data_IF_506166921560
#
_entry.id   IF_506166921560
#
_cell.length_a   1.000
_cell.length_b   1.000
_cell.length_c   1.000
_cell.angle_alpha   90.00
_cell.angle_beta   90.00
_cell.angle_gamma   90.00
#
_symmetry.space_group_name_H-M   'P 1'
#
loop_
_entity.id
_entity.type
_entity.pdbx_description
1 polymer ?
#
# COMPACT_ATOMS: atom_id res chain seq x y z
N UNK A 1 3.62 -9.77 -13.95
CA UNK A 1 2.11 -8.87 -13.78
C UNK A 1 2.11 -8.20 -15.33
N UNK A 2 0.81 -8.08 -15.86
CA UNK A 2 0.05 -8.11 -16.95
C UNK A 2 -0.94 -6.89 -16.75
N UNK A 3 -0.88 -5.82 -18.01
CA UNK A 3 -1.45 -4.36 -18.72
C UNK A 3 -2.66 -4.83 -19.10
N UNK A 4 -3.48 -3.77 -19.00
CA UNK A 4 -4.82 -4.42 -19.38
C UNK A 4 -5.39 -3.33 -20.95
N UNK A 5 -5.63 -3.16 -21.53
CA UNK A 5 -6.49 -2.01 -22.22
C UNK A 5 -7.92 -1.72 -21.69
N UNK A 6 -8.92 -0.41 -21.87
CA UNK A 6 -10.18 -0.32 -21.50
C UNK A 6 -10.93 -1.31 -21.60
N UNK A 7 -10.79 -2.32 -22.48
CA UNK A 7 -11.79 -3.32 -22.81
C UNK A 7 -11.03 -4.57 -21.98
N UNK A 8 -10.15 -4.63 -20.88
CA UNK A 8 -9.56 -5.70 -20.23
C UNK A 8 -9.31 -6.64 -21.08
N UNK A 9 -8.66 -6.54 -22.09
CA UNK A 9 -7.43 -7.23 -23.18
C UNK A 9 -5.85 -6.68 -22.66
N UNK A 10 -5.38 -7.93 -22.80
CA UNK A 10 -4.14 -7.93 -21.98
C UNK A 10 -3.02 -7.30 -23.31
N UNK A 11 -2.39 -6.37 -22.88
CA UNK A 11 -1.78 -5.82 -24.05
C UNK A 11 -0.26 -5.61 -23.96
N UNK A 12 -0.07 -5.57 -22.59
CA UNK A 12 2.03 -6.22 -22.53
C UNK A 12 2.13 -6.86 -21.35
N UNK A 13 2.82 -7.33 -21.12
CA UNK A 13 4.08 -7.71 -19.54
C UNK A 13 4.50 -6.28 -19.05
N UNK A 14 4.34 -6.13 -17.69
CA UNK A 14 5.26 -5.11 -17.29
C UNK A 14 6.37 -4.88 -16.98
N UNK A 15 7.52 -5.65 -17.19
CA UNK A 15 8.81 -6.36 -17.34
C UNK A 15 8.70 -5.77 -18.92
N UNK A 16 8.50 -6.19 -19.91
CA UNK A 16 8.42 -6.75 -21.53
C UNK A 16 8.45 -8.43 -21.05
N UNK A 17 8.18 -8.89 -22.20
CA UNK A 17 7.44 -10.44 -22.14
C UNK A 17 6.42 -10.92 -22.98
N UNK A 18 6.54 -12.03 -23.47
CA UNK A 18 5.21 -12.65 -24.08
C UNK A 18 4.53 -12.58 -23.06
N UNK A 19 2.92 -12.20 -23.40
CA UNK A 19 1.73 -12.93 -22.70
C UNK A 19 1.47 -14.45 -22.78
N UNK A 20 0.72 -14.61 -22.22
CA UNK A 20 0.28 -15.86 -22.51
C UNK A 20 -1.30 -16.19 -21.84
N UNK A 21 -2.30 -17.22 -22.21
CA UNK A 21 -3.21 -17.19 -21.70
C UNK A 21 -3.09 -18.15 -19.79
N UNK A 22 -3.81 -18.66 -19.72
CA UNK A 22 -4.25 -19.36 -18.54
C UNK A 22 -3.64 -20.98 -18.83
N UNK A 23 -3.67 -21.26 -20.14
CA UNK A 23 -2.89 -22.99 -20.76
C UNK A 23 -1.29 -22.46 -20.81
N UNK A 24 -0.66 -21.69 -20.70
CA UNK A 24 0.66 -21.10 -20.75
C UNK A 24 0.38 -21.13 -22.40
N UNK A 25 -0.20 -20.68 -23.40
CA UNK A 25 -0.34 -20.50 -25.15
C UNK A 25 -0.07 -19.05 -24.92
N UNK A 26 1.24 -18.64 -25.82
CA UNK A 26 1.45 -17.08 -25.97
C UNK A 26 -0.10 -16.46 -27.05
N UNK A 27 -0.60 -15.38 -25.99
CA UNK A 27 -1.62 -14.63 -26.42
C UNK A 27 -1.51 -14.31 -27.98
N UNK A 28 -0.38 -14.17 -28.91
CA UNK A 28 0.08 -13.83 -30.09
C UNK A 28 -0.73 -14.88 -31.25
N UNK A 29 -0.47 -16.73 -30.18
CA UNK A 29 -1.24 -17.52 -31.09
C UNK A 29 -2.53 -17.82 -31.65
N UNK A 30 -3.04 -17.95 -32.46
CA UNK A 30 -4.51 -17.97 -32.58
C UNK A 30 -5.79 -18.63 -32.40
N UNK A 31 -4.95 -19.90 -31.21
CA UNK A 31 -5.64 -20.66 -30.55
C UNK A 31 -5.70 -19.96 -28.94
N UNK A 32 -5.20 -19.02 -28.51
CA UNK A 32 -4.74 -18.76 -27.54
C UNK A 32 -6.13 -17.95 -26.56
N UNK A 33 -6.10 -18.64 -25.67
CA UNK A 33 -7.32 -18.07 -24.62
C UNK A 33 -7.93 -17.43 -24.28
N UNK A 34 -7.61 -15.66 -24.23
CA UNK A 34 -7.70 -14.69 -23.22
C UNK A 34 -9.13 -14.47 -22.70
N UNK A 35 -10.07 -15.41 -22.81
CA UNK A 35 -11.60 -14.79 -22.44
C UNK A 35 -11.41 -15.44 -20.46
N UNK A 36 -10.49 -15.64 -20.17
CA UNK A 36 -10.27 -15.76 -18.85
C UNK A 36 -10.09 -14.37 -17.92
N UNK A 37 -9.76 -13.81 -19.14
CA UNK A 37 -9.44 -12.42 -17.92
C UNK A 37 -10.58 -11.44 -17.85
N UNK A 38 -10.86 -11.83 -16.38
CA UNK A 38 -11.63 -11.10 -15.53
C UNK A 38 -12.50 -10.41 -15.59
N UNK A 39 -14.11 -10.81 -15.59
CA UNK A 39 -15.54 -10.13 -16.05
C UNK A 39 -15.78 -9.02 -15.19
N UNK A 40 -14.51 -8.39 -14.25
CA UNK A 40 -14.82 -7.61 -13.12
C UNK A 40 -14.28 -6.46 -13.28
N UNK A 41 -14.99 -5.02 -13.21
CA UNK A 41 -14.74 -4.30 -13.45
C UNK A 41 -13.49 -3.53 -13.22
N UNK A 42 -12.61 -2.42 -13.53
CA UNK A 42 -11.06 -1.99 -13.40
C UNK A 42 -11.49 -1.21 -12.28
N UNK A 43 -11.26 -1.93 -11.65
CA UNK A 43 -10.78 -1.04 -9.73
C UNK A 43 -9.68 -0.25 -10.20
N UNK A 44 -10.03 1.04 -10.09
CA UNK A 44 -8.95 2.36 -10.06
C UNK A 44 -8.44 2.83 -8.56
N UNK A 45 -7.76 2.07 -8.33
CA UNK A 45 -7.12 3.34 -7.08
C UNK A 45 -7.43 5.24 -6.87
N UNK A 46 -8.23 5.15 -5.77
CA UNK A 46 -8.34 6.69 -5.98
C UNK A 46 -7.15 7.65 -5.81
N UNK A 47 -7.27 8.86 -6.45
CA UNK A 47 -6.07 9.54 -7.19
C UNK A 47 -5.12 9.20 -7.92
N UNK A 48 -5.35 7.71 -8.49
CA UNK A 48 -3.74 7.58 -9.49
C UNK A 48 -3.04 6.83 -8.97
N UNK A 49 -2.71 6.59 -7.60
CA UNK A 49 -2.13 6.03 -6.95
C UNK A 49 -1.56 4.95 -7.32
N UNK A 50 -0.05 5.20 -7.51
CA UNK A 50 0.71 3.52 -7.35
C UNK A 50 1.02 2.46 -6.42
N UNK A 51 0.84 1.54 -6.29
CA UNK A 51 0.65 0.60 -4.82
C UNK A 51 1.72 -0.78 -4.85
N UNK A 52 2.38 -0.70 -4.09
CA UNK A 52 3.49 -1.83 -4.50
C UNK A 52 3.06 -2.63 -2.75
N UNK A 53 3.67 -4.02 -3.14
CA UNK A 53 3.92 -5.24 -1.31
C UNK A 53 5.16 -4.32 -0.98
N UNK A 54 5.08 -5.71 -0.04
CA UNK A 54 6.64 -5.63 1.19
C UNK A 54 7.64 -5.60 -0.19
N UNK A 55 7.91 -6.37 -0.85
CA UNK A 55 8.69 -6.66 -1.78
C UNK A 55 8.99 -5.70 -2.58
N UNK A 56 8.68 -4.53 -3.08
CA UNK A 56 8.64 -3.25 -3.62
C UNK A 56 8.25 -3.83 -5.27
N UNK A 57 7.11 -4.96 -5.30
CA UNK A 57 6.10 -5.74 -6.59
C UNK A 57 5.15 -4.55 -6.78
N UNK A 58 5.06 -3.93 -7.67
CA UNK A 58 4.05 -3.23 -8.12
C UNK A 58 2.59 -4.37 -7.93
N UNK A 59 1.44 -3.96 -7.13
CA UNK A 59 -0.16 -4.17 -6.88
C UNK A 59 -0.82 -3.42 -7.79
N UNK A 60 -0.48 -2.09 -8.80
CA UNK A 60 -1.37 -1.81 -10.09
C UNK A 60 -0.83 -0.93 -10.88
N UNK A 61 -0.71 -0.38 -11.77
CA UNK A 61 -0.11 0.25 -12.69
C UNK A 61 0.16 1.72 -12.04
N UNK A 62 1.04 2.47 -13.23
CA UNK A 62 1.42 4.26 -13.04
C UNK A 62 0.30 4.88 -12.69
N UNK A 63 -1.56 4.41 -13.47
CA UNK A 63 -2.24 5.08 -12.86
C UNK A 63 -3.36 4.65 -12.01
N UNK A 64 -2.59 3.83 -11.16
CA UNK A 64 -3.69 3.10 -10.40
C UNK A 64 -4.21 1.87 -10.57
N UNK A 65 -4.76 1.62 -12.05
CA UNK A 65 -5.17 0.27 -12.26
C UNK A 65 -4.75 -0.92 -11.95
N UNK A 66 -5.88 -1.55 -10.89
CA UNK A 66 -5.08 -2.74 -10.50
C UNK A 66 -4.48 -4.03 -11.45
N UNK A 67 -3.38 -4.38 -10.84
CA UNK A 67 -3.01 -5.50 -11.48
C UNK A 67 -3.01 -6.86 -10.92
N UNK A 68 -3.27 -7.79 -11.89
CA UNK A 68 -4.05 -9.37 -11.71
C UNK A 68 -3.05 -10.51 -11.76
N UNK A 69 -3.13 -11.07 -11.30
CA UNK A 69 -2.57 -13.04 -11.45
C UNK A 69 -2.67 -13.47 -12.86
N UNK A 70 -2.32 -14.40 -13.64
CA UNK A 70 -2.93 -15.10 -14.44
C UNK A 70 -3.76 -15.88 -14.31
N UNK A 71 -4.08 -16.02 -13.01
CA UNK A 71 -5.81 -16.77 -13.05
C UNK A 71 -6.63 -15.37 -13.07
N UNK A 72 -6.40 -14.32 -12.85
CA UNK A 72 -7.34 -13.00 -12.94
C UNK A 72 -7.75 -12.78 -11.70
N UNK A 73 -7.30 -13.16 -10.36
CA UNK A 73 -6.99 -12.90 -9.31
C UNK A 73 -6.98 -11.26 -9.13
N UNK A 74 -7.12 -10.17 -8.67
CA UNK A 74 -6.86 -9.12 -8.13
C UNK A 74 -5.51 -8.81 -6.95
N UNK A 75 -4.57 -8.22 -7.70
CA UNK A 75 -3.07 -8.02 -6.96
C UNK A 75 -4.17 -7.16 -5.17
N UNK A 76 -4.55 -6.38 -5.47
CA UNK A 76 -4.93 -5.60 -4.10
C UNK A 76 -6.23 -6.24 -3.48
N UNK A 77 -6.80 -6.40 -2.97
CA UNK A 77 -8.20 -6.52 -1.63
C UNK A 77 -8.82 -5.18 -0.95
N UNK A 78 -9.82 -5.20 -0.95
CA UNK A 78 -10.98 -4.23 -0.34
C UNK A 78 -11.56 -4.85 0.80
N UNK A 79 -11.80 -3.53 1.97
CA UNK A 79 -12.51 -4.09 2.89
C UNK A 79 -14.25 -3.70 1.88
N UNK A 80 -14.92 -4.00 3.22
CA UNK A 80 -15.85 -3.92 2.91
C UNK A 80 -16.67 -2.54 2.56
N UNK A 81 -16.22 -1.35 3.10
CA UNK A 81 -16.43 0.12 2.64
C UNK A 81 -15.73 0.25 1.45
N UNK A 82 -14.83 -0.48 0.57
CA UNK A 82 -14.34 0.00 -0.79
C UNK A 82 -12.41 0.31 -0.09
N UNK A 83 -11.97 -0.06 0.93
CA UNK A 83 -10.60 0.64 1.10
C UNK A 83 -9.75 -0.17 0.94
N UNK A 84 -8.41 0.23 0.60
CA UNK A 84 -7.77 -0.75 0.58
C UNK A 84 -7.05 -2.12 1.88
N UNK A 85 -6.88 -2.74 2.01
CA UNK A 85 -7.15 -4.21 2.80
C UNK A 85 -5.86 -4.84 2.66
N UNK A 86 -5.07 -5.53 1.88
CA UNK A 86 -4.20 -6.14 1.31
C UNK A 86 -4.00 -6.22 0.43
N UNK A 87 -2.82 -7.30 -0.20
CA UNK A 87 -2.32 -7.61 -1.51
C UNK A 87 -2.85 -8.93 -1.77
N UNK A 88 -2.95 -9.51 -2.61
CA UNK A 88 -3.66 -10.93 -3.26
C UNK A 88 -2.48 -12.06 -1.95
N UNK A 89 -1.54 -11.84 -1.08
CA UNK A 89 -1.27 -12.34 0.02
C UNK A 89 -1.28 -12.81 1.20
N UNK A 90 -2.38 -11.36 1.53
CA UNK A 90 -2.83 -10.86 2.81
C UNK A 90 -1.76 -10.02 3.26
N UNK A 91 -1.15 -9.61 2.78
CA UNK A 91 0.06 -8.58 3.80
C UNK A 91 -0.01 -7.16 3.16
N UNK A 92 0.31 -6.89 4.19
CA UNK A 92 0.23 -4.92 3.78
C UNK A 92 0.79 -4.43 2.71
N UNK A 93 -0.12 -3.07 1.84
CA UNK A 93 0.11 -2.38 1.29
C UNK A 93 1.26 -1.11 1.33
N UNK A 94 1.98 -0.73 0.10
CA UNK A 94 2.55 0.70 0.26
C UNK A 94 2.13 1.41 -0.68
N UNK A 95 2.67 3.00 -0.48
CA UNK A 95 2.98 3.62 -1.77
C UNK A 95 4.56 3.62 -2.19
N UNK A 96 4.39 4.70 -3.42
CA UNK A 96 5.64 4.70 -3.93
C UNK A 96 7.14 5.11 -3.24
N UNK A 97 6.67 5.56 -2.08
CA UNK A 97 7.65 6.18 -0.77
C UNK A 97 8.22 5.35 -0.07
N UNK A 98 7.11 3.62 0.16
CA UNK A 98 7.43 2.14 0.78
C UNK A 98 6.31 3.01 2.32
N UNK A 99 5.66 4.09 1.95
CA UNK A 99 4.88 4.03 3.21
C UNK A 99 3.38 3.34 3.07
N UNK A 100 2.89 3.07 4.43
CA UNK A 100 1.65 2.20 4.80
C UNK A 100 0.78 2.48 4.30
N UNK A 101 -0.14 1.73 3.54
CA UNK A 101 -1.29 2.28 2.98
C UNK A 101 -2.51 1.71 3.62
N UNK A 102 -1.97 0.25 3.92
CA UNK A 102 -3.33 -0.98 4.81
C UNK A 102 -2.25 -0.99 6.24
N UNK A 103 -2.89 -1.37 7.04
CA UNK A 103 -2.34 -2.22 8.29
C UNK A 103 -2.22 -3.33 8.52
N UNK A 104 -1.22 -3.79 9.22
CA UNK A 104 -0.89 -5.08 9.33
C UNK A 104 -1.03 -5.91 10.81
N UNK A 105 -2.05 -6.46 11.14
CA UNK A 105 -2.40 -6.75 12.92
C UNK A 105 -3.05 -5.63 13.07
N UNK A 106 -3.88 -4.74 12.66
CA UNK A 106 -4.26 -3.57 13.05
C UNK A 106 -2.95 -2.39 13.30
N UNK A 107 -1.88 -2.46 13.14
CA UNK A 107 -1.11 -1.71 13.39
C UNK A 107 -0.39 -0.74 11.91
N UNK A 108 0.21 0.10 12.18
CA UNK A 108 0.97 0.65 11.12
C UNK A 108 2.68 0.82 11.30
N UNK A 109 3.25 -0.38 10.01
CA UNK A 109 3.90 -0.48 9.77
C UNK A 109 4.91 -0.67 8.67
N UNK A 110 6.29 -0.28 8.38
CA UNK A 110 6.98 -0.43 7.21
C UNK A 110 7.25 -1.75 6.46
N UNK A 111 7.71 -1.96 5.32
CA UNK A 111 7.50 -2.81 4.17
C UNK A 111 8.46 -3.92 5.51
N UNK A 112 9.13 -3.50 6.35
CA UNK A 112 10.13 -4.59 7.16
C UNK A 112 9.71 -5.34 8.18
N UNK A 113 8.01 -4.26 8.44
CA UNK A 113 7.77 -4.48 9.80
C UNK A 113 7.61 -4.21 10.78
N UNK A 114 8.57 -3.13 10.82
CA UNK A 114 8.73 -1.84 12.04
C UNK A 114 7.65 -1.06 11.89
N UNK A 115 7.40 -0.36 13.31
CA UNK A 115 6.07 -0.08 13.49
C UNK A 115 6.25 1.16 13.75
N UNK A 116 5.15 2.21 13.21
CA UNK A 116 5.20 3.32 12.84
C UNK A 116 5.13 4.34 14.42
N UNK A 117 5.82 5.15 14.45
CA UNK A 117 6.22 6.17 15.58
C UNK A 117 5.88 7.62 15.12
N UNK A 118 4.91 7.93 15.27
CA UNK A 118 3.80 9.01 14.60
C UNK A 118 3.31 10.11 15.80
N UNK A 119 3.88 11.26 15.78
CA UNK A 119 3.05 12.57 16.62
C UNK A 119 2.37 13.23 15.86
N UNK A 120 1.59 13.76 16.88
CA UNK A 120 0.83 15.67 16.44
C UNK A 120 2.00 17.07 16.37
N UNK A 121 1.42 17.85 15.89
CA UNK A 121 2.65 18.99 15.79
C UNK A 121 3.10 19.37 17.05
N UNK A 122 2.38 19.14 18.30
CA UNK A 122 3.14 19.12 19.98
C UNK A 122 4.08 18.52 19.91
N UNK A 123 4.75 17.26 19.29
CA UNK A 123 5.65 15.90 19.92
C UNK A 123 4.79 15.16 20.64
N UNK A 124 3.30 14.87 20.50
CA UNK A 124 2.55 14.21 21.63
C UNK A 124 2.09 12.81 20.47
N UNK A 125 2.82 11.45 21.37
CA UNK A 125 2.65 10.47 20.70
C UNK A 125 1.03 10.10 20.16
N UNK A 126 0.58 10.17 18.27
CA UNK A 126 -0.52 9.64 18.29
C UNK A 126 -0.25 7.95 17.84
N UNK A 127 0.66 6.96 18.01
CA UNK A 127 0.70 5.61 17.91
C UNK A 127 1.27 5.24 19.10
N UNK A 128 0.86 4.21 19.68
CA UNK A 128 1.89 3.16 20.29
C UNK A 128 3.45 2.93 19.95
N UNK A 129 3.71 2.04 20.74
CA UNK A 129 5.10 1.69 20.30
C UNK A 129 4.99 0.47 19.07
N UNK A 130 4.12 -0.07 19.28
CA UNK A 130 3.53 -1.26 18.28
C UNK A 130 3.09 -1.09 16.89
N UNK A 131 2.92 0.86 16.68
CA UNK A 131 2.74 1.37 15.78
C UNK A 131 1.00 1.36 15.52
N UNK A 132 0.05 0.63 16.45
CA UNK A 132 -1.18 0.98 16.83
C UNK A 132 -1.44 2.21 16.70
N UNK A 133 -2.92 2.80 16.20
CA UNK A 133 -3.28 3.49 17.16
C UNK A 133 -3.41 4.19 18.22
N UNK A 134 -3.86 5.71 18.44
CA UNK A 134 -3.88 5.84 19.76
C UNK A 134 -5.62 6.51 19.66
N UNK A 135 -6.80 6.62 20.65
CA UNK A 135 -7.44 7.36 20.31
C UNK A 135 -8.07 8.30 21.68
N UNK A 136 -9.01 9.24 21.20
CA UNK A 136 -9.44 9.96 22.11
C UNK A 136 -9.99 9.26 23.44
N UNK A 137 -11.23 10.14 24.01
CA UNK A 137 -11.70 9.37 25.66
C UNK A 137 -12.60 9.08 24.68
N UNK A 138 -13.36 9.48 23.82
CA UNK A 138 -14.74 9.34 23.16
C UNK A 138 -14.44 8.04 22.20
N UNK A 139 -13.39 7.02 21.69
CA UNK A 139 -13.09 5.75 21.29
C UNK A 139 -12.56 6.77 19.60
N UNK A 140 -12.31 7.73 19.38
CA UNK A 140 -12.14 8.29 17.77
C UNK A 140 -10.82 7.97 18.10
N UNK A 141 -10.27 7.63 16.71
CA UNK A 141 -8.52 7.49 16.24
C UNK A 141 -7.95 8.73 16.05
N UNK A 142 -7.00 9.34 16.89
CA UNK A 142 -5.97 10.29 16.77
C UNK A 142 -5.55 10.56 15.54
N UNK A 143 -5.44 9.76 14.77
CA UNK A 143 -4.99 9.74 12.97
C UNK A 143 -6.64 9.60 11.75
N UNK A 144 -6.54 10.89 10.72
CA UNK A 144 -6.91 10.99 9.87
C UNK A 144 -6.48 9.84 8.59
N UNK A 145 -6.91 8.80 7.58
CA UNK A 145 -6.64 8.52 6.40
C UNK A 145 -6.99 9.50 5.51
N UNK A 146 -5.95 9.20 4.57
CA UNK A 146 -6.66 10.01 3.10
C UNK A 146 -7.89 9.03 2.36
N UNK A 147 -8.29 9.24 1.65
CA UNK A 147 -8.79 8.57 0.06
C UNK A 147 -8.34 6.88 -0.09
N UNK A 148 -6.72 7.19 -0.03
CA UNK A 148 -6.18 5.91 -0.67
C UNK A 148 -6.02 5.52 0.74
N UNK A 149 -5.79 5.81 2.07
CA UNK A 149 -5.69 4.75 3.39
C UNK A 149 -4.65 5.38 3.92
N UNK A 150 -3.86 6.24 3.22
CA UNK A 150 -2.14 6.26 4.34
C UNK A 150 -2.92 7.50 6.06
N UNK A 151 -2.11 7.37 6.76
CA UNK A 151 -2.21 8.16 8.44
C UNK A 151 -1.71 9.57 7.92
N UNK A 152 -2.35 10.28 7.08
CA UNK A 152 -1.81 11.82 6.41
C UNK A 152 -2.06 12.49 7.35
N UNK A 153 -3.34 12.60 8.60
CA UNK A 153 -3.43 13.63 9.35
C UNK A 153 -3.74 13.25 10.67
N UNK A 154 -3.59 14.24 11.87
CA UNK A 154 -4.33 13.93 13.24
C UNK A 154 -5.77 13.96 13.14
N UNK A 155 -6.52 14.10 14.06
CA UNK A 155 -8.17 13.77 14.02
C UNK A 155 -8.15 15.47 14.38
N UNK A 156 -7.02 16.83 14.48
CA UNK A 156 -7.40 18.10 14.07
C UNK A 156 -7.22 18.55 12.90
N UNK A 157 -7.08 17.55 12.03
CA UNK A 157 -6.82 18.03 10.27
C UNK A 157 -5.93 18.66 10.14
N UNK A 158 -4.05 18.82 11.27
CA UNK A 158 -2.97 19.21 11.28
C UNK A 158 -2.25 17.61 10.39
N UNK A 159 -1.04 17.99 9.58
CA UNK A 159 -0.42 16.37 9.30
C UNK A 159 0.25 15.76 10.09
N UNK A 160 0.69 14.77 10.25
CA UNK A 160 0.87 13.83 11.00
C UNK A 160 2.66 14.23 11.06
N UNK A 161 3.18 14.27 12.26
CA UNK A 161 5.07 13.92 12.50
C UNK A 161 5.58 12.69 12.44
N UNK A 162 6.91 12.78 11.87
CA UNK A 162 7.82 11.63 12.71
C UNK A 162 8.46 12.21 13.81
N UNK A 163 9.44 10.97 14.39
CA UNK A 163 10.36 11.23 15.87
C UNK A 163 11.08 12.87 15.34
N UNK A 164 11.63 13.24 14.41
CA UNK A 164 12.20 14.36 13.96
C UNK A 164 11.01 15.83 13.45
N UNK A 165 10.02 15.74 13.77
CA UNK A 165 9.23 16.96 13.69
C UNK A 165 8.75 16.72 12.36
N UNK A 166 9.46 15.93 11.25
CA UNK A 166 8.92 16.29 9.45
C UNK A 166 7.64 15.65 9.35
N UNK A 167 6.97 16.45 8.77
CA UNK A 167 5.42 16.03 8.44
C UNK A 167 5.09 15.26 7.36
N UNK A 168 4.29 14.58 7.50
CA UNK A 168 4.04 13.29 5.95
C UNK A 168 4.10 13.90 4.64
N UNK A 169 3.97 14.97 4.52
CA UNK A 169 4.44 16.03 3.32
C UNK A 169 5.89 16.29 2.72
N UNK A 170 6.29 15.75 3.88
CA UNK A 170 8.11 16.07 3.42
C UNK A 170 8.60 14.42 3.03
N UNK A 171 9.53 14.47 2.16
CA UNK A 171 10.15 13.73 1.63
C UNK A 171 10.90 12.94 2.17
N UNK A 172 11.28 13.61 3.49
CA UNK A 172 12.71 13.21 4.48
C UNK A 172 11.59 12.60 5.59
N UNK A 173 9.97 12.28 5.39
CA UNK A 173 8.83 11.46 6.29
C UNK A 173 9.77 10.51 6.84
N UNK A 174 10.21 10.13 7.70
CA UNK A 174 10.66 8.54 8.33
C UNK A 174 9.84 8.42 9.45
N UNK A 175 8.45 7.58 9.44
CA UNK A 175 7.83 7.10 10.94
C UNK A 175 8.51 6.29 11.17
N UNK A 176 9.32 5.75 11.34
CA UNK A 176 10.09 4.26 12.20
C UNK A 176 10.93 4.78 12.70
N UNK A 177 11.39 4.56 13.91
CA UNK A 177 12.43 4.85 15.01
C UNK A 177 13.57 3.75 13.99
N UNK A 178 14.33 4.50 14.06
CA UNK A 178 16.24 3.79 14.07
C UNK A 178 17.02 4.41 15.25
N UNK A 179 16.98 3.39 16.36
CA UNK A 179 17.90 3.54 17.47
C UNK A 179 18.79 3.19 16.98
N UNK A 180 19.63 4.67 16.72
CA UNK A 180 21.12 4.61 16.60
C UNK A 180 21.96 4.79 17.38
N UNK A 181 21.80 4.18 18.87
CA UNK A 181 22.34 3.71 19.96
C UNK A 181 22.42 2.88 20.32
N UNK A 182 22.81 1.86 19.86
CA UNK A 182 23.74 0.87 20.30
C UNK A 182 25.45 0.97 19.72
N UNK A 183 25.52 1.87 20.66
CA UNK A 183 27.28 1.98 21.71
C UNK A 183 27.60 2.83 22.54
N UNK A 184 26.81 1.74 23.96
CA UNK A 184 27.37 2.47 24.91
C UNK A 184 27.51 0.50 25.59
N UNK A 185 29.27 0.69 25.20
CA UNK A 185 30.13 -0.05 26.05
C UNK A 185 29.55 -0.55 27.89
N UNK A 186 29.19 -1.51 28.37
CA UNK A 186 29.53 -1.33 29.56
C UNK A 186 30.91 -2.00 29.90
N UNK A 187 30.87 -1.66 31.33
CA UNK A 187 32.83 -1.56 31.55
C UNK A 187 32.93 -2.95 32.30
#
# INVERSE_FOLDING_TARGET
>A
LVIFDRCFRPISALVGGELYDYKGMPLKHPFADPSRLAKNPVKQIPDGVQLFDCEDLPLTDLSGFILYTSYGIPMVSFDVHGRIKCDHSGRPVFDIRGLAVSRSSGAWKDQCGKPYRLFNERGMPITDEDGRELYDIKGKSLIRQDNVGRPVKTVNNNYVHDSKGKRFVDIHFKPTFINTNIKRTLP
#
